data_IF_892284435203
#
_entry.id   IF_892284435203
#
_cell.length_a   1.000
_cell.length_b   1.000
_cell.length_c   1.000
_cell.angle_alpha   90.00
_cell.angle_beta   90.00
_cell.angle_gamma   90.00
#
_symmetry.space_group_name_H-M   'P 1'
#
loop_
_entity.id
_entity.type
_entity.pdbx_description
1 polymer ?
#
# COMPACT_ATOMS: atom_id res chain seq x y z
N UNK A 1 12.57 37.04 1.28
CA UNK A 1 11.74 37.82 2.09
C UNK A 1 11.98 37.05 3.40
N UNK A 2 12.39 38.22 3.93
CA UNK A 2 12.61 38.14 5.81
C UNK A 2 10.85 38.92 6.27
N UNK A 3 9.83 37.91 6.49
CA UNK A 3 8.97 38.55 6.21
C UNK A 3 7.73 36.84 7.10
N UNK A 4 6.54 37.18 8.05
CA UNK A 4 5.70 36.47 8.56
C UNK A 4 4.51 37.36 8.11
N UNK A 5 2.87 36.23 7.91
CA UNK A 5 1.92 37.28 7.87
C UNK A 5 1.24 37.56 9.81
N UNK A 6 1.36 36.08 10.05
CA UNK A 6 0.87 35.92 11.40
C UNK A 6 1.96 35.52 12.08
N UNK A 7 1.60 35.61 13.80
CA UNK A 7 2.20 34.49 14.52
C UNK A 7 1.18 34.14 15.33
N UNK A 8 1.53 33.06 15.49
CA UNK A 8 0.73 32.70 16.79
C UNK A 8 0.25 31.46 16.50
N UNK A 9 -1.49 30.55 16.97
CA UNK A 9 -1.89 29.46 16.41
C UNK A 9 -3.10 29.98 16.22
N UNK A 10 -3.06 29.32 14.84
CA UNK A 10 -4.64 29.74 13.55
C UNK A 10 -5.13 28.22 12.99
N UNK A 11 -6.03 28.27 12.66
CA UNK A 11 -6.48 27.29 11.38
C UNK A 11 -6.43 27.84 10.06
N UNK A 12 -5.92 27.28 9.16
CA UNK A 12 -6.20 27.59 7.73
C UNK A 12 -6.81 26.66 7.15
N UNK A 13 -7.86 27.63 6.65
CA UNK A 13 -9.07 26.71 5.50
C UNK A 13 -8.78 27.14 4.16
N UNK A 14 -8.48 26.18 2.88
CA UNK A 14 -8.01 26.68 2.00
C UNK A 14 -9.25 27.29 1.02
N UNK A 15 -9.02 28.74 0.27
CA UNK A 15 -10.34 29.31 -0.71
C UNK A 15 -10.89 28.55 -1.49
N UNK A 16 -9.89 28.33 -2.22
CA UNK A 16 -9.76 27.42 -3.66
C UNK A 16 -8.67 26.41 -3.88
N UNK A 17 -8.85 25.98 -4.99
CA UNK A 17 -7.39 25.15 -5.66
C UNK A 17 -7.82 23.64 -4.91
N UNK A 18 -8.57 23.30 -4.28
CA UNK A 18 -8.77 22.09 -3.13
C UNK A 18 -8.81 20.71 -4.74
N UNK A 19 -8.12 19.49 -4.27
CA UNK A 19 -7.73 18.84 -5.48
C UNK A 19 -9.06 17.99 -5.11
N UNK A 20 -9.20 17.63 -3.81
CA UNK A 20 -10.17 16.57 -2.70
C UNK A 20 -11.10 16.93 -1.99
N UNK A 21 -12.11 17.10 -2.73
CA UNK A 21 -13.48 18.11 -1.76
C UNK A 21 -13.81 17.32 -0.60
N UNK A 22 -13.73 16.35 -0.84
CA UNK A 22 -14.19 15.07 0.76
C UNK A 22 -13.44 15.36 1.50
N UNK A 23 -11.97 15.30 1.51
CA UNK A 23 -10.77 15.76 2.53
C UNK A 23 -10.02 17.35 2.19
N UNK A 24 -11.28 18.39 2.58
CA UNK A 24 -11.19 19.84 2.22
C UNK A 24 -9.94 20.50 2.99
N UNK A 25 -8.72 20.70 2.72
CA UNK A 25 -7.80 20.99 3.17
C UNK A 25 -8.07 22.64 4.35
N UNK A 26 -7.89 21.96 5.53
CA UNK A 26 -7.95 22.43 6.73
C UNK A 26 -6.94 21.69 7.41
N UNK A 27 -6.15 23.33 8.23
CA UNK A 27 -5.20 22.64 9.24
C UNK A 27 -5.22 23.50 10.32
N UNK A 28 -4.75 23.19 11.31
CA UNK A 28 -4.11 24.20 12.72
C UNK A 28 -2.86 23.97 12.34
N UNK A 29 -2.28 25.45 12.64
CA UNK A 29 -0.83 26.09 12.67
C UNK A 29 -0.30 26.86 13.60
N UNK A 30 0.85 26.96 14.21
CA UNK A 30 1.62 27.78 14.95
C UNK A 30 2.55 28.25 14.83
N UNK A 31 3.03 29.35 15.17
CA UNK A 31 4.63 30.04 15.03
C UNK A 31 4.36 31.34 14.08
N UNK A 32 5.29 31.31 13.70
CA UNK A 32 6.05 31.78 12.30
C UNK A 32 5.44 31.58 11.13
N UNK A 33 4.47 32.43 10.18
CA UNK A 33 3.57 31.46 9.22
C UNK A 33 3.52 32.55 7.64
N UNK A 34 3.51 32.71 6.71
CA UNK A 34 3.76 33.12 5.72
C UNK A 34 2.12 32.58 4.60
N UNK A 35 0.64 33.45 4.55
CA UNK A 35 0.10 33.20 4.13
C UNK A 35 -0.37 34.33 3.09
N UNK A 36 -0.75 33.53 1.89
CA UNK A 36 -1.43 33.95 0.78
C UNK A 36 -3.25 33.92 0.61
N UNK A 37 -2.90 34.82 -0.87
CA UNK A 37 -4.73 35.20 -0.83
C UNK A 37 -5.57 34.20 -0.65
N UNK A 38 -4.74 32.77 -0.74
CA UNK A 38 -5.85 31.21 -1.78
C UNK A 38 -6.52 30.49 -0.02
N UNK A 39 -6.33 31.26 1.08
CA UNK A 39 -6.64 30.47 2.41
C UNK A 39 -7.27 31.34 2.77
N UNK A 40 -8.26 30.75 4.06
CA UNK A 40 -8.65 32.01 5.20
C UNK A 40 -8.18 31.62 6.28
N UNK A 41 -7.91 32.31 7.20
CA UNK A 41 -7.17 32.59 8.36
C UNK A 41 -8.32 32.69 9.76
N UNK A 42 -8.71 31.75 10.38
CA UNK A 42 -9.16 31.63 11.48
C UNK A 42 -8.47 31.43 13.19
N UNK A 43 -9.21 32.17 14.05
CA UNK A 43 -8.47 32.06 15.24
C UNK A 43 -9.65 31.81 15.91
N UNK A 44 -9.74 30.54 16.82
CA UNK A 44 -11.06 30.44 17.64
C UNK A 44 -10.78 31.44 18.95
N UNK A 45 -12.39 32.11 19.23
CA UNK A 45 -12.58 32.82 20.27
C UNK A 45 -11.97 32.55 21.75
N UNK A 46 -10.86 33.40 22.19
CA UNK A 46 -10.13 32.95 23.33
C UNK A 46 -11.79 32.47 24.62
N UNK A 47 -11.47 31.91 25.18
CA UNK A 47 -12.38 30.95 26.32
C UNK A 47 -13.54 30.26 25.76
N UNK A 48 -14.05 30.32 24.60
CA UNK A 48 -14.74 29.54 23.89
C UNK A 48 -14.69 28.28 22.96
N UNK A 49 -13.21 28.54 22.09
CA UNK A 49 -13.11 27.63 20.84
C UNK A 49 -11.34 27.08 21.47
N UNK A 50 -11.19 25.87 21.18
CA UNK A 50 -9.66 25.37 21.07
C UNK A 50 -9.24 25.56 19.21
N UNK A 51 -7.99 26.46 18.82
CA UNK A 51 -8.04 25.80 17.53
C UNK A 51 -7.84 24.47 17.02
N UNK A 52 -7.09 23.25 17.24
CA UNK A 52 -7.13 22.33 16.78
C UNK A 52 -8.22 21.64 17.00
N UNK A 53 -9.13 21.62 17.95
CA UNK A 53 -10.79 21.01 18.06
C UNK A 53 -11.42 21.48 16.15
N UNK A 54 -10.94 23.21 16.19
CA UNK A 54 -11.92 23.86 15.47
C UNK A 54 -11.41 23.38 14.08
N UNK A 55 -10.28 23.36 13.76
CA UNK A 55 -9.70 23.19 12.91
C UNK A 55 -10.40 21.45 12.14
N UNK A 56 -10.85 20.54 13.15
CA UNK A 56 -11.01 18.99 13.03
C UNK A 56 -12.33 18.90 12.76
N UNK A 57 -13.03 19.57 13.27
CA UNK A 57 -14.89 20.46 13.60
C UNK A 57 -14.90 20.75 11.78
N UNK A 58 -14.49 21.85 11.28
CA UNK A 58 -14.28 22.92 10.20
C UNK A 58 -13.95 21.02 9.57
N UNK A 59 -12.93 20.32 8.90
CA UNK A 59 -12.92 19.06 8.07
C UNK A 59 -13.71 18.61 8.07
N UNK A 60 -14.43 18.19 8.91
CA UNK A 60 -15.54 17.33 8.88
C UNK A 60 -16.84 17.35 8.57
N UNK A 61 -17.18 19.35 8.52
CA UNK A 61 -18.28 20.25 7.80
C UNK A 61 -18.36 19.23 6.64
N UNK A 62 -19.54 19.51 5.87
CA UNK A 62 -19.76 19.40 4.27
C UNK A 62 -19.49 20.58 3.84
N UNK A 63 -18.14 21.21 3.38
CA UNK A 63 -17.78 21.69 3.26
C UNK A 63 -18.22 21.84 1.78
N UNK A 64 -18.36 20.96 0.51
CA UNK A 64 -18.56 20.47 -0.92
C UNK A 64 -20.21 21.31 -0.64
N UNK A 65 -20.82 21.33 -0.76
CA UNK A 65 -22.45 21.78 -0.03
C UNK A 65 -21.77 23.40 -0.33
N UNK A 66 -21.23 24.02 0.14
CA UNK A 66 -21.08 25.09 0.42
C UNK A 66 -20.01 26.13 -0.48
N UNK A 67 -19.37 25.58 -1.52
CA UNK A 67 -18.07 25.67 -1.85
C UNK A 67 -19.16 26.94 -3.66
N UNK A 68 -18.58 27.54 -3.86
CA UNK A 68 -19.84 28.74 -5.22
C UNK A 68 -18.92 28.51 -6.54
N UNK A 69 -19.44 28.36 -7.57
CA UNK A 69 -18.41 28.38 -9.02
C UNK A 69 -18.79 27.23 -9.43
N UNK A 70 -18.29 27.17 -10.96
CA UNK A 70 -18.04 26.02 -12.10
C UNK A 70 -16.73 25.29 -11.51
N UNK A 71 -15.66 25.20 -12.41
CA UNK A 71 -14.64 24.65 -12.92
C UNK A 71 -13.48 25.13 -11.67
N UNK A 72 -13.64 25.99 -10.99
CA UNK A 72 -12.84 26.64 -10.13
C UNK A 72 -13.67 27.05 -8.85
N UNK A 73 -14.35 26.00 -7.92
CA UNK A 73 -15.12 26.18 -6.78
C UNK A 73 -14.22 27.15 -5.75
N UNK A 74 -14.94 27.70 -5.07
CA UNK A 74 -14.44 28.51 -4.05
C UNK A 74 -15.68 28.60 -2.54
N UNK A 75 -14.81 28.56 -1.22
CA UNK A 75 -15.39 28.85 -0.17
C UNK A 75 -15.41 30.81 -0.28
N UNK A 76 -16.26 30.88 0.01
CA UNK A 76 -16.22 32.43 0.18
C UNK A 76 -16.06 32.63 2.25
N UNK A 77 -15.42 33.51 2.48
CA UNK A 77 -15.26 33.83 4.38
C UNK A 77 -16.92 34.12 4.68
N UNK A 78 -17.92 34.35 3.93
CA UNK A 78 -19.24 34.31 4.48
C UNK A 78 -20.27 33.25 4.48
N UNK A 79 -19.76 32.43 3.91
CA UNK A 79 -19.88 31.07 3.52
C UNK A 79 -19.44 30.13 4.50
N UNK A 80 -17.98 30.40 5.06
CA UNK A 80 -17.11 29.50 6.23
C UNK A 80 -17.77 30.03 7.33
N UNK A 81 -18.05 31.23 7.65
CA UNK A 81 -18.40 32.08 9.15
C UNK A 81 -19.90 31.77 9.49
N UNK A 82 -20.56 31.15 8.14
CA UNK A 82 -22.14 30.89 8.37
C UNK A 82 -21.97 29.39 8.79
N UNK A 83 -21.00 28.63 9.06
CA UNK A 83 -20.81 27.13 9.69
C UNK A 83 -21.31 27.24 11.34
N UNK A 84 -22.31 26.52 11.55
CA UNK A 84 -22.41 26.31 12.87
C UNK A 84 -22.01 24.94 13.25
N UNK A 85 -21.23 25.38 14.62
CA UNK A 85 -21.02 24.17 15.58
C UNK A 85 -21.65 23.84 16.81
N UNK A 86 -21.66 22.44 17.34
CA UNK A 86 -22.23 22.59 18.21
C UNK A 86 -20.72 21.49 19.06
N UNK A 87 -20.19 22.71 20.32
CA UNK A 87 -19.06 22.70 21.24
C UNK A 87 -19.58 22.36 22.43
N UNK A 88 -18.35 21.38 22.56
CA UNK A 88 -17.98 20.80 23.94
C UNK A 88 -17.34 21.75 24.65
N UNK A 89 -17.60 21.41 25.69
CA UNK A 89 -17.03 22.24 27.27
C UNK A 89 -15.17 22.51 26.64
N UNK A 90 -15.00 23.51 26.50
CA UNK A 90 -13.13 24.11 26.25
C UNK A 90 -12.18 23.33 26.39
N UNK A 91 -12.40 22.56 27.91
CA UNK A 91 -11.59 21.48 28.51
C UNK A 91 -11.78 20.16 27.35
N UNK A 92 -13.05 19.84 27.33
CA UNK A 92 -13.09 18.46 26.44
C UNK A 92 -12.78 18.89 25.11
N UNK A 93 -12.77 19.87 24.55
CA UNK A 93 -12.50 20.85 22.92
C UNK A 93 -10.78 20.09 22.84
N UNK A 94 -9.57 20.84 23.99
CA UNK A 94 -8.85 20.52 24.23
C UNK A 94 -7.93 19.02 24.23
N UNK A 95 -8.80 18.24 25.18
CA UNK A 95 -8.64 16.65 24.86
C UNK A 95 -8.73 16.34 23.30
N UNK A 96 -9.81 16.38 22.71
CA UNK A 96 -10.11 15.80 21.37
C UNK A 96 -9.13 16.52 20.13
N UNK A 97 -9.13 17.73 20.51
CA UNK A 97 -8.44 18.25 19.45
C UNK A 97 -7.09 17.85 19.75
N UNK A 98 -6.07 17.35 21.33
CA UNK A 98 -4.42 17.43 21.27
C UNK A 98 -5.13 15.54 20.56
N UNK A 99 -5.77 15.06 21.22
CA UNK A 99 -5.60 13.34 20.49
C UNK A 99 -5.77 13.06 19.05
N UNK A 100 -6.68 13.70 18.26
CA UNK A 100 -6.65 13.78 16.93
C UNK A 100 -6.07 14.21 16.77
N UNK A 101 -4.54 15.44 17.14
CA UNK A 101 -3.51 15.81 16.67
C UNK A 101 -2.34 14.74 16.60
N UNK A 102 -2.46 14.06 17.78
CA UNK A 102 -1.22 13.23 17.92
C UNK A 102 -1.33 11.61 16.88
N UNK A 103 -2.86 11.53 16.60
CA UNK A 103 -3.30 10.40 16.00
C UNK A 103 -2.55 10.74 14.39
N UNK A 104 -3.08 11.89 13.70
CA UNK A 104 -2.66 12.63 12.82
C UNK A 104 -0.72 12.65 12.69
N UNK A 105 -0.28 13.01 13.60
CA UNK A 105 1.00 12.47 13.68
C UNK A 105 1.38 11.67 13.47
N UNK A 106 1.02 10.67 14.16
CA UNK A 106 1.41 8.72 14.15
C UNK A 106 0.86 8.78 12.40
N UNK A 107 -0.12 9.10 11.71
CA UNK A 107 -0.54 8.97 10.36
C UNK A 107 0.15 8.72 9.19
N UNK A 108 1.09 10.28 9.57
CA UNK A 108 2.23 10.87 9.07
C UNK A 108 3.50 9.94 9.56
N UNK A 109 3.60 10.05 10.49
CA UNK A 109 5.03 8.76 10.58
C UNK A 109 5.09 7.33 9.95
N UNK A 110 3.38 6.66 9.87
CA UNK A 110 3.89 5.74 9.17
C UNK A 110 3.45 5.90 7.91
N UNK A 111 3.19 6.84 7.27
CA UNK A 111 3.04 6.71 6.03
C UNK A 111 4.85 7.38 5.32
N UNK A 112 5.47 8.08 6.12
CA UNK A 112 6.89 8.35 5.63
C UNK A 112 7.44 6.90 5.84
N UNK A 113 7.43 5.97 6.62
CA UNK A 113 8.19 4.90 7.51
C UNK A 113 7.96 3.75 6.06
N UNK A 114 6.44 3.78 5.48
CA UNK A 114 6.01 3.01 4.49
C UNK A 114 6.74 4.07 3.55
N UNK A 115 7.07 5.16 2.61
CA UNK A 115 7.68 5.15 1.63
C UNK A 115 9.24 5.17 1.81
N UNK A 116 10.01 5.18 2.86
CA UNK A 116 10.91 5.26 3.25
C UNK A 116 11.48 3.63 2.65
N UNK A 117 10.88 2.76 3.14
CA UNK A 117 11.08 1.30 3.38
C UNK A 117 10.65 0.49 2.02
N UNK A 118 9.49 1.12 1.38
CA UNK A 118 9.42 1.25 -0.06
C UNK A 118 10.50 1.13 -1.04
N UNK A 119 11.29 2.47 -0.77
CA UNK A 119 12.46 2.87 -1.35
C UNK A 119 13.51 2.16 -1.21
N UNK A 120 13.70 1.92 0.04
CA UNK A 120 14.68 1.36 0.38
C UNK A 120 14.77 -0.24 -0.18
N UNK A 121 13.83 -1.13 0.02
CA UNK A 121 13.28 -2.10 -0.87
C UNK A 121 13.85 -2.25 -2.52
N UNK A 122 13.41 -1.64 -2.99
CA UNK A 122 13.48 -0.51 -4.40
C UNK A 122 15.21 -0.79 -4.75
N UNK A 123 15.91 0.07 -3.46
CA UNK A 123 17.06 -0.16 -4.08
C UNK A 123 17.96 -1.82 -3.49
N UNK A 124 17.71 -2.33 -2.68
CA UNK A 124 18.25 -3.55 -2.06
C UNK A 124 17.90 -4.24 -3.60
N UNK A 125 16.68 -4.32 -4.01
CA UNK A 125 16.53 -5.47 -5.16
C UNK A 125 17.28 -4.86 -6.00
N UNK A 126 18.18 -3.65 -6.65
CA UNK A 126 18.62 -3.10 -7.41
C UNK A 126 20.25 -3.50 -7.31
N UNK A 127 20.42 -3.16 -6.21
CA UNK A 127 21.70 -3.70 -5.80
C UNK A 127 22.34 -4.79 -5.45
N UNK A 128 21.14 -5.89 -4.69
CA UNK A 128 21.89 -7.05 -3.83
C UNK A 128 21.12 -7.94 -5.07
N UNK A 129 21.24 -7.94 -6.46
CA UNK A 129 21.45 -8.54 -7.03
C UNK A 129 22.22 -8.16 -8.63
N UNK A 130 23.21 -8.99 -9.09
CA UNK A 130 23.89 -8.74 -9.80
C UNK A 130 22.77 -8.26 -11.37
N UNK A 131 23.53 -7.16 -12.00
CA UNK A 131 23.26 -6.68 -13.03
C UNK A 131 23.92 -6.31 -14.20
N UNK A 132 23.39 -6.01 -15.55
CA UNK A 132 24.43 -6.00 -16.69
C UNK A 132 25.31 -6.92 -16.91
N UNK A 133 24.97 -8.31 -16.77
CA UNK A 133 25.87 -9.54 -17.07
C UNK A 133 27.08 -9.68 -15.98
N UNK A 134 26.93 -9.10 -15.23
CA UNK A 134 28.06 -9.41 -13.82
C UNK A 134 27.80 -10.52 -12.81
N UNK A 135 28.22 -11.07 -12.56
CA UNK A 135 28.26 -12.47 -11.91
C UNK A 135 28.81 -11.98 -9.82
N UNK A 136 28.45 -10.57 -9.88
CA UNK A 136 28.46 -10.03 -8.63
C UNK A 136 27.62 -9.04 -8.51
N UNK A 137 26.54 -8.70 -7.33
CA UNK A 137 26.06 -7.60 -6.68
C UNK A 137 26.67 -6.78 -5.94
N UNK A 138 26.15 -5.22 -6.59
CA UNK A 138 27.24 -4.25 -5.83
C UNK A 138 26.84 -3.88 -3.94
N UNK A 139 25.53 -4.28 -3.70
CA UNK A 139 25.32 -4.48 -1.80
C UNK A 139 25.61 -6.48 -1.75
N UNK A 140 26.80 -6.83 -1.12
CA UNK A 140 26.65 -8.14 -0.72
C UNK A 140 26.95 -8.28 1.02
N UNK A 141 26.42 -9.58 1.77
CA UNK A 141 26.88 -9.75 2.79
C UNK A 141 28.56 -9.90 3.03
N UNK A 142 28.75 -9.71 3.98
CA UNK A 142 30.44 -9.91 4.73
C UNK A 142 30.51 -11.52 4.68
N UNK A 143 31.58 -11.68 4.13
CA UNK A 143 31.84 -12.86 3.99
C UNK A 143 31.64 -13.99 3.06
N UNK A 144 30.95 -14.01 2.13
CA UNK A 144 30.62 -14.46 0.68
C UNK A 144 31.69 -13.54 -0.47
N UNK A 145 32.55 -14.21 -1.47
CA UNK A 145 33.24 -13.93 -1.99
C UNK A 145 33.21 -14.34 -3.67
N UNK A 146 32.17 -15.71 -3.60
CA UNK A 146 32.76 -15.89 -4.80
C UNK A 146 31.43 -15.69 -5.67
N UNK A 147 31.89 -15.92 -7.26
CA UNK A 147 31.08 -15.15 -8.39
C UNK A 147 29.76 -15.93 -7.93
N UNK A 148 28.73 -15.19 -8.34
CA UNK A 148 27.18 -15.55 -8.60
C UNK A 148 26.98 -16.94 -9.90
N UNK A 149 26.38 -17.67 -9.93
CA UNK A 149 26.42 -18.82 -11.13
C UNK A 149 25.05 -18.41 -11.69
N UNK A 150 25.13 -18.34 -13.17
CA UNK A 150 24.02 -17.95 -14.01
C UNK A 150 23.32 -19.24 -14.24
N UNK A 151 21.98 -19.27 -13.72
CA UNK A 151 21.06 -20.51 -13.95
C UNK A 151 19.39 -19.89 -14.42
N UNK A 152 19.04 -20.80 -15.43
CA UNK A 152 17.29 -21.29 -15.68
C UNK A 152 16.47 -21.17 -14.33
N UNK A 153 15.64 -20.31 -14.52
CA UNK A 153 14.47 -20.67 -13.47
C UNK A 153 14.05 -22.00 -13.23
N UNK A 154 14.18 -22.76 -14.56
CA UNK A 154 13.58 -24.05 -14.45
C UNK A 154 14.93 -24.93 -13.77
N UNK A 155 16.08 -24.94 -13.47
CA UNK A 155 16.87 -25.31 -13.16
C UNK A 155 16.88 -25.53 -11.22
N UNK A 156 16.13 -24.05 -10.93
CA UNK A 156 15.98 -23.55 -9.74
C UNK A 156 14.72 -24.01 -8.84
N UNK A 157 13.99 -24.39 -9.88
CA UNK A 157 12.81 -25.10 -9.75
C UNK A 157 12.27 -26.22 -10.43
N UNK A 158 11.34 -27.21 -9.87
CA UNK A 158 11.38 -28.91 -10.30
C UNK A 158 10.57 -28.77 -11.53
N UNK A 159 9.09 -28.08 -11.61
CA UNK A 159 8.15 -28.04 -12.35
C UNK A 159 7.25 -26.63 -12.17
N UNK A 160 6.71 -26.82 -13.72
CA UNK A 160 5.96 -25.28 -14.05
C UNK A 160 4.91 -25.85 -14.43
N UNK A 161 3.64 -25.78 -13.08
CA UNK A 161 2.28 -26.16 -13.78
C UNK A 161 1.23 -25.45 -13.87
N UNK A 162 0.16 -25.76 -14.77
CA UNK A 162 -0.94 -24.81 -14.94
C UNK A 162 -1.38 -24.99 -13.70
N UNK A 163 -2.58 -23.75 -13.36
CA UNK A 163 -3.54 -23.81 -12.19
C UNK A 163 -4.90 -24.80 -12.81
N UNK A 164 -5.52 -24.45 -11.60
CA UNK A 164 -7.10 -24.90 -11.91
C UNK A 164 -8.09 -23.85 -12.77
N UNK A 165 -8.59 -24.66 -13.84
CA UNK A 165 -9.32 -24.48 -14.91
C UNK A 165 -10.90 -24.40 -14.08
N UNK A 166 -11.41 -23.66 -13.40
CA UNK A 166 -13.02 -23.17 -12.43
C UNK A 166 -13.09 -22.10 -12.64
N UNK A 167 -14.53 -21.90 -12.34
CA UNK A 167 -15.01 -20.80 -12.02
C UNK A 167 -14.82 -20.44 -10.97
N UNK A 168 -15.02 -18.92 -10.39
CA UNK A 168 -14.94 -18.53 -9.07
C UNK A 168 -16.39 -18.38 -8.63
N UNK A 169 -16.34 -19.00 -7.36
CA UNK A 169 -17.64 -18.28 -6.57
C UNK A 169 -17.32 -17.77 -4.95
N UNK A 170 -18.15 -17.69 -4.33
CA UNK A 170 -18.36 -16.81 -3.19
C UNK A 170 -17.65 -17.64 -2.01
N UNK A 171 -17.08 -17.30 -1.16
CA UNK A 171 -15.67 -17.98 -0.22
C UNK A 171 -16.69 -18.76 0.54
N UNK A 172 -16.16 -20.19 0.37
CA UNK A 172 -17.18 -21.23 1.19
C UNK A 172 -16.24 -20.95 2.96
N UNK A 173 -15.35 -19.98 2.94
CA UNK A 173 -15.00 -20.16 4.66
C UNK A 173 -13.66 -20.79 5.04
N UNK A 174 -13.46 -21.55 4.13
CA UNK A 174 -12.14 -22.43 3.91
C UNK A 174 -11.52 -22.50 2.63
N UNK A 175 -11.67 -22.59 1.23
CA UNK A 175 -10.91 -22.93 0.18
C UNK A 175 -10.68 -21.97 -0.75
N UNK A 176 -10.07 -21.17 -0.53
CA UNK A 176 -9.15 -20.00 -1.42
C UNK A 176 -9.33 -20.36 -2.21
N UNK A 177 -9.48 -19.08 -3.31
CA UNK A 177 -9.05 -19.68 -5.14
C UNK A 177 -7.82 -18.64 -5.20
N UNK A 178 -7.01 -18.26 -5.46
CA UNK A 178 -6.28 -17.29 -6.02
C UNK A 178 -5.76 -17.11 -7.08
N UNK A 179 -6.33 -15.92 -7.96
CA UNK A 179 -6.64 -15.33 -9.18
C UNK A 179 -5.71 -14.31 -9.61
N UNK A 180 -5.24 -14.38 -10.90
CA UNK A 180 -4.13 -12.94 -11.14
C UNK A 180 -4.78 -11.73 -10.82
N UNK A 181 -5.83 -11.37 -10.49
CA UNK A 181 -6.57 -9.93 -10.08
C UNK A 181 -6.53 -9.87 -8.23
N UNK A 182 -5.81 -11.08 -7.85
CA UNK A 182 -5.77 -11.30 -5.80
C UNK A 182 -4.23 -11.27 -5.75
N UNK A 183 -3.45 -10.92 -6.78
CA UNK A 183 -2.20 -10.71 -6.45
C UNK A 183 -2.24 -8.96 -5.92
N UNK A 184 -1.63 -8.31 -5.36
CA UNK A 184 -1.47 -7.14 -5.14
C UNK A 184 -0.23 -6.40 -5.32
N UNK A 185 -0.70 -5.48 -6.29
CA UNK A 185 0.39 -5.06 -7.52
C UNK A 185 2.02 -4.66 -6.84
N UNK A 186 1.16 -3.78 -5.75
CA UNK A 186 3.34 -3.54 -4.62
C UNK A 186 3.98 -4.63 -4.05
N UNK A 187 2.84 -5.03 -3.25
CA UNK A 187 3.33 -5.90 -2.00
C UNK A 187 3.54 -7.24 -2.87
N UNK A 188 2.26 -7.61 -3.80
CA UNK A 188 2.82 -8.77 -4.35
C UNK A 188 1.73 -9.97 -3.52
N UNK A 189 1.74 -9.47 -2.28
CA UNK A 189 0.21 -10.16 -1.41
C UNK A 189 -0.39 -10.97 -1.73
N UNK A 190 -1.66 -11.85 -1.36
CA UNK A 190 -2.61 -12.22 -1.48
C UNK A 190 -3.81 -10.92 -0.98
N UNK A 191 -4.69 -10.74 -1.89
CA UNK A 191 -5.75 -9.94 -1.28
C UNK A 191 -6.95 -10.76 -0.82
N UNK A 192 -6.69 -10.07 0.59
CA UNK A 192 -7.86 -11.05 1.37
C UNK A 192 -9.12 -10.60 1.53
N UNK A 193 -9.49 -9.56 0.83
CA UNK A 193 -10.68 -7.89 0.84
C UNK A 193 -11.62 -8.76 -0.44
N UNK A 194 -11.89 -9.77 -0.96
CA UNK A 194 -12.61 -10.42 -2.01
C UNK A 194 -11.93 -11.53 -2.26
N UNK A 195 -12.42 -12.76 -0.97
CA UNK A 195 -12.21 -13.82 -1.07
C UNK A 195 -13.01 -14.77 -2.42
N UNK A 196 -12.68 -15.21 -2.85
CA UNK A 196 -13.69 -16.28 -3.39
C UNK A 196 -12.96 -18.02 -3.35
N UNK A 197 -13.65 -19.04 -3.89
CA UNK A 197 -13.35 -20.40 -3.53
C UNK A 197 -13.71 -20.62 -5.32
N UNK A 198 -12.90 -21.91 -5.42
CA UNK A 198 -13.37 -22.74 -6.73
C UNK A 198 -14.33 -23.50 -6.78
N UNK A 199 -15.49 -23.06 -8.02
CA UNK A 199 -16.72 -23.36 -8.11
C UNK A 199 -16.72 -25.04 -8.96
N UNK A 200 -16.57 -25.72 -8.16
CA UNK A 200 -16.04 -27.21 -8.83
C UNK A 200 -16.17 -27.96 -7.40
N UNK A 201 -16.35 -29.47 -7.49
CA UNK A 201 -16.16 -30.29 -6.64
C UNK A 201 -14.20 -30.52 -6.38
N UNK A 202 -14.07 -30.38 -5.22
CA UNK A 202 -12.98 -30.65 -4.92
C UNK A 202 -12.41 -31.84 -4.88
N UNK A 203 -12.67 -32.93 -4.38
CA UNK A 203 -12.30 -33.99 -4.17
C UNK A 203 -11.05 -34.85 -5.72
N UNK A 204 -10.40 -35.06 -5.03
CA UNK A 204 -9.08 -35.67 -5.92
C UNK A 204 -8.33 -34.15 -6.81
N UNK A 205 -8.80 -32.80 -6.72
CA UNK A 205 -7.88 -31.67 -6.87
C UNK A 205 -6.69 -31.25 -5.90
N UNK A 206 -6.27 -32.26 -5.49
CA UNK A 206 -5.20 -31.52 -4.29
C UNK A 206 -3.73 -30.98 -4.56
N UNK A 207 -3.76 -31.72 -6.16
CA UNK A 207 -2.93 -30.89 -7.09
C UNK A 207 -2.59 -29.75 -7.36
N UNK A 208 -4.16 -29.12 -7.14
CA UNK A 208 -4.10 -27.51 -7.46
C UNK A 208 -3.87 -26.92 -5.85
N UNK A 209 -3.54 -27.50 -5.06
CA UNK A 209 -3.14 -26.87 -3.48
C UNK A 209 -1.65 -26.22 -3.77
N UNK A 210 -1.26 -25.05 -3.19
CA UNK A 210 -0.34 -24.50 -3.04
C UNK A 210 0.22 -25.11 -1.71
N UNK A 211 1.53 -25.66 -1.59
CA UNK A 211 2.22 -25.93 -0.44
C UNK A 211 3.29 -24.50 -0.02
N UNK A 212 4.05 -24.80 0.78
CA UNK A 212 4.93 -23.54 1.41
C UNK A 212 6.22 -23.06 0.86
N UNK A 213 6.55 -22.29 0.63
CA UNK A 213 7.87 -22.01 -0.54
C UNK A 213 7.00 -22.17 -2.28
N UNK A 214 5.84 -22.43 -2.65
CA UNK A 214 5.60 -22.25 -4.00
C UNK A 214 5.26 -21.21 -4.38
N UNK A 215 5.87 -20.74 -5.61
CA UNK A 215 5.73 -19.78 -6.22
C UNK A 215 4.91 -19.54 -7.91
N UNK A 216 3.80 -18.71 -7.48
CA UNK A 216 3.00 -18.21 -8.86
C UNK A 216 3.05 -17.46 -9.50
N UNK A 217 2.67 -17.26 -10.94
CA UNK A 217 3.25 -16.29 -11.90
C UNK A 217 1.92 -16.30 -12.59
N UNK A 218 1.70 -14.89 -12.69
CA UNK A 218 0.34 -14.52 -13.91
C UNK A 218 0.43 -14.61 -15.07
N UNK A 219 0.02 -15.53 -16.05
CA UNK A 219 0.64 -15.63 -17.06
C UNK A 219 -0.25 -14.97 -18.48
N UNK A 220 -0.75 -13.85 -17.96
CA UNK A 220 -1.95 -13.17 -19.39
C UNK A 220 -2.30 -12.10 -18.64
N UNK A 221 -2.21 -10.88 -19.78
CA UNK A 221 -2.76 -9.43 -19.52
C UNK A 221 -2.03 -8.64 -18.85
N UNK A 222 -3.17 -7.57 -18.22
CA UNK A 222 -2.09 -6.73 -17.42
C UNK A 222 -0.88 -6.94 -16.12
N UNK A 223 -1.77 -8.26 -15.71
CA UNK A 223 -1.31 -9.19 -14.93
C UNK A 223 0.11 -10.18 -15.22
N UNK A 224 0.16 -10.13 -16.39
CA UNK A 224 1.28 -10.66 -16.68
C UNK A 224 2.49 -10.73 -15.82
N UNK A 225 3.38 -11.55 -15.64
CA UNK A 225 4.53 -11.38 -14.88
C UNK A 225 4.62 -10.88 -13.31
N UNK A 226 3.74 -10.71 -12.68
CA UNK A 226 3.35 -10.79 -11.08
C UNK A 226 3.17 -11.79 -10.50
N UNK A 227 3.80 -12.17 -9.56
CA UNK A 227 4.23 -13.30 -8.96
C UNK A 227 4.02 -13.37 -7.35
N UNK A 228 3.60 -14.49 -6.91
CA UNK A 228 3.60 -14.58 -5.26
C UNK A 228 3.97 -15.51 -4.93
N UNK A 229 4.31 -15.38 -3.48
CA UNK A 229 4.76 -16.55 -2.74
C UNK A 229 4.02 -17.43 -1.84
N UNK A 230 3.36 -18.24 -1.46
CA UNK A 230 2.60 -19.23 -0.96
C UNK A 230 3.36 -19.13 0.11
N UNK A 231 2.62 -19.06 1.39
CA UNK A 231 2.90 -19.00 3.26
C UNK A 231 1.70 -19.81 4.16
N UNK A 232 2.41 -20.50 4.69
CA UNK A 232 1.48 -21.50 5.07
C UNK A 232 0.15 -20.78 5.91
N UNK A 233 0.46 -19.19 6.84
CA UNK A 233 -0.29 -18.20 7.05
C UNK A 233 -1.60 -18.24 6.64
N UNK A 234 -1.49 -18.26 4.89
CA UNK A 234 -2.58 -18.25 3.87
C UNK A 234 -3.89 -19.18 3.75
N UNK A 235 -3.52 -20.38 4.42
CA UNK A 235 -4.62 -21.67 4.50
C UNK A 235 -4.27 -21.80 3.24
N UNK A 236 -5.86 -22.69 3.61
CA UNK A 236 -5.63 -23.52 2.01
C UNK A 236 -6.25 -22.83 0.56
N UNK A 237 -5.10 -22.79 -0.14
CA UNK A 237 -5.07 -22.08 -0.97
C UNK A 237 -4.85 -22.93 -2.74
N UNK A 238 -6.17 -22.95 -3.35
CA UNK A 238 -6.16 -23.19 -4.83
C UNK A 238 -5.55 -22.40 -5.71
N UNK A 239 -4.62 -22.34 -6.85
CA UNK A 239 -4.38 -21.74 -7.96
C UNK A 239 -5.37 -21.27 -9.39
N UNK A 240 -5.97 -20.83 -9.44
CA UNK A 240 -6.42 -20.70 -10.99
C UNK A 240 -5.73 -20.57 -12.29
N UNK A 241 -6.22 -20.88 -12.90
CA UNK A 241 -5.90 -21.40 -14.55
C UNK A 241 -4.51 -20.71 -15.55
N UNK A 242 -5.07 -19.42 -14.93
CA UNK A 242 -4.55 -17.93 -15.04
C UNK A 242 -2.98 -18.21 -15.00
N UNK A 243 -2.74 -18.90 -13.63
CA UNK A 243 -1.54 -18.72 -13.00
C UNK A 243 -0.90 -20.19 -13.01
N UNK A 244 0.42 -19.58 -13.09
CA UNK A 244 1.95 -21.39 -13.33
C UNK A 244 2.34 -21.49 -11.77
N UNK A 245 2.13 -22.28 -11.38
CA UNK A 245 3.37 -22.55 -10.36
C UNK A 245 4.47 -23.21 -10.48
N UNK A 246 5.42 -22.55 -9.84
CA UNK A 246 6.81 -23.51 -9.85
C UNK A 246 6.91 -23.51 -8.09
N UNK A 247 7.50 -24.98 -8.32
CA UNK A 247 7.89 -25.50 -7.02
C UNK A 247 9.65 -25.48 -6.79
N UNK A 248 10.06 -25.08 -6.19
CA UNK A 248 11.50 -24.18 -6.01
C UNK A 248 12.25 -25.42 -5.50
N UNK A 249 13.65 -25.96 -6.10
CA UNK A 249 14.09 -27.40 -5.60
C UNK A 249 15.01 -26.86 -3.90
N UNK A 250 14.77 -28.03 -3.37
CA UNK A 250 15.36 -27.99 -2.08
C UNK A 250 16.82 -27.57 -1.96
N UNK A 251 17.51 -27.62 -2.54
CA UNK A 251 18.69 -26.34 -3.24
C UNK A 251 19.32 -25.68 -3.19
N UNK A 252 17.61 -24.87 -2.99
CA UNK A 252 17.76 -23.59 -3.30
C UNK A 252 16.17 -22.79 -2.29
N UNK A 253 16.84 -21.79 -2.20
CA UNK A 253 15.56 -20.30 -0.91
C UNK A 253 14.67 -20.12 -2.15
N UNK A 254 13.23 -20.71 -1.60
CA UNK A 254 11.95 -20.31 -2.19
C UNK A 254 11.93 -18.77 -1.69
N UNK A 255 12.62 -18.06 -0.60
CA UNK A 255 11.89 -16.42 -0.74
C UNK A 255 13.01 -15.92 -1.76
N UNK A 256 14.45 -15.89 -1.57
CA UNK A 256 15.51 -15.78 -2.55
C UNK A 256 14.86 -15.71 -4.32
N UNK A 257 14.35 -16.65 -4.75
CA UNK A 257 13.77 -17.16 -6.20
C UNK A 257 12.43 -15.95 -6.28
N UNK A 258 11.59 -16.14 -5.52
CA UNK A 258 10.73 -14.94 -5.32
C UNK A 258 11.14 -13.79 -5.16
N UNK A 259 11.93 -12.69 -4.41
CA UNK A 259 12.56 -11.85 -4.24
C UNK A 259 13.31 -11.66 -5.88
N UNK A 260 13.77 -12.99 -6.66
CA UNK A 260 14.30 -12.58 -7.84
C UNK A 260 13.39 -12.06 -9.03
N UNK A 261 12.42 -12.22 -8.80
CA UNK A 261 11.51 -11.88 -9.42
C UNK A 261 10.93 -10.87 -9.65
N UNK A 262 11.17 -9.72 -8.62
CA UNK A 262 10.49 -8.63 -8.24
C UNK A 262 11.74 -7.30 -8.53
N UNK A 263 13.01 -8.04 -9.22
CA UNK A 263 14.41 -7.28 -9.80
C UNK A 263 13.88 -7.10 -11.17
N UNK A 264 14.96 -5.69 -11.02
CA UNK A 264 14.96 -4.87 -12.71
C UNK A 264 14.92 -6.15 -13.94
N UNK A 265 15.74 -7.14 -13.24
CA UNK A 265 16.23 -8.13 -14.37
C UNK A 265 15.11 -8.64 -14.82
N UNK A 266 14.42 -9.20 -13.86
CA UNK A 266 13.05 -9.96 -14.04
C UNK A 266 12.06 -8.76 -14.90
N UNK A 267 11.63 -8.14 -14.45
CA UNK A 267 10.82 -7.13 -15.25
C UNK A 267 11.34 -6.61 -16.62
N UNK A 268 12.34 -6.06 -17.29
CA UNK A 268 13.15 -6.59 -18.31
C UNK A 268 12.93 -7.33 -19.07
N UNK A 269 12.99 -8.31 -18.69
CA UNK A 269 12.48 -9.91 -19.06
C UNK A 269 11.20 -9.93 -19.23
N UNK A 270 10.24 -10.03 -18.37
CA UNK A 270 8.86 -9.79 -18.61
C UNK A 270 8.36 -9.05 -19.53
N UNK A 271 8.73 -7.63 -19.17
CA UNK A 271 8.76 -7.13 -21.04
C UNK A 271 8.75 -7.02 -22.46
N UNK A 272 10.11 -8.06 -22.74
CA UNK A 272 10.19 -8.60 -23.77
C UNK A 272 9.59 -9.86 -24.21
N UNK A 273 9.17 -10.59 -23.42
CA UNK A 273 8.97 -12.10 -23.43
C UNK A 273 7.57 -12.22 -23.80
N UNK A 274 6.90 -11.29 -22.93
CA UNK A 274 5.10 -10.98 -22.76
C UNK A 274 4.92 -10.65 -24.05
N UNK A 275 5.58 -9.86 -24.88
CA UNK A 275 5.31 -9.24 -26.15
C UNK A 275 4.12 -9.97 -27.29
N UNK A 276 2.99 -9.96 -27.43
CA UNK A 276 2.41 -10.45 -28.39
C UNK A 276 1.39 -9.52 -29.50
N UNK A 277 0.93 -10.52 -30.61
CA UNK A 277 0.30 -9.58 -31.56
C UNK A 277 -1.33 -9.31 -30.88
N UNK A 278 -1.38 -9.90 -29.94
CA UNK A 278 -2.88 -10.14 -28.97
C UNK A 278 -2.43 -9.62 -27.86
N UNK A 279 -2.78 -10.21 -26.46
CA UNK A 279 -2.83 -10.20 -25.23
C UNK A 279 -1.85 -10.03 -24.76
N UNK A 280 -1.04 -9.89 -23.73
CA UNK A 280 0.23 -9.72 -23.69
C UNK A 280 -0.03 -11.39 -22.57
N UNK A 281 1.27 -12.69 -22.58
CA UNK A 281 1.24 -13.63 -22.17
C UNK A 281 2.50 -14.05 -22.16
N UNK A 282 2.91 -14.79 -20.64
CA UNK A 282 4.15 -15.51 -20.71
C UNK A 282 3.74 -17.21 -20.45
N UNK A 283 4.08 -18.35 -20.93
CA UNK A 283 4.25 -19.33 -20.47
C UNK A 283 5.03 -19.82 -20.07
N UNK A 284 4.88 -21.13 -19.56
CA UNK A 284 5.80 -22.44 -18.57
C UNK A 284 7.16 -22.26 -18.90
N UNK A 285 6.59 -22.38 -20.19
CA UNK A 285 8.82 -22.56 -20.62
C UNK A 285 9.19 -21.08 -20.77
N UNK A 286 8.90 -20.17 -20.90
CA UNK A 286 9.44 -18.80 -21.07
C UNK A 286 9.57 -18.50 -19.68
N UNK A 287 8.66 -19.14 -18.73
CA UNK A 287 9.35 -18.20 -17.36
C UNK A 287 10.05 -19.04 -16.58
N UNK A 288 10.27 -20.69 -17.15
CA UNK A 288 11.21 -21.13 -16.88
C UNK A 288 12.55 -20.92 -17.51
N UNK A 289 12.86 -20.55 -18.78
CA UNK A 289 13.92 -19.71 -19.56
C UNK A 289 14.39 -18.80 -19.23
N UNK A 290 13.84 -17.60 -17.74
CA UNK A 290 14.58 -16.43 -17.35
C UNK A 290 15.84 -17.26 -16.82
N UNK A 291 16.63 -16.44 -17.02
CA UNK A 291 18.33 -16.30 -16.60
C UNK A 291 18.16 -15.42 -15.40
N UNK A 292 18.69 -16.29 -14.28
CA UNK A 292 19.12 -15.35 -13.01
C UNK A 292 20.36 -15.99 -12.29
N UNK A 293 20.80 -14.91 -11.85
CA UNK A 293 22.47 -14.91 -11.22
C UNK A 293 22.06 -15.69 -9.63
N UNK A 294 22.24 -16.69 -9.16
CA UNK A 294 21.94 -17.23 -7.94
C UNK A 294 23.73 -17.32 -7.05
N UNK A 295 23.79 -17.36 -5.67
CA UNK A 295 25.01 -17.82 -5.09
C UNK A 295 24.81 -19.05 -4.35
N UNK A 296 25.67 -19.36 -3.92
CA UNK A 296 25.36 -20.43 -2.38
C UNK A 296 24.29 -20.72 -1.88
N UNK A 297 23.29 -21.43 -1.22
CA UNK A 297 22.37 -21.51 -0.63
C UNK A 297 22.27 -21.01 0.63
N UNK A 298 23.45 -20.97 1.65
CA UNK A 298 23.43 -20.09 2.56
C UNK A 298 23.34 -18.54 1.97
N UNK A 299 24.28 -18.01 1.04
CA UNK A 299 23.57 -16.58 0.92
C UNK A 299 21.99 -16.17 0.65
N UNK A 300 22.15 -17.46 -0.38
CA UNK A 300 20.15 -17.18 -1.09
C UNK A 300 19.20 -16.74 0.39
N UNK A 301 19.57 -17.57 1.28
CA UNK A 301 18.76 -18.02 2.45
C UNK A 301 18.61 -16.41 3.13
N UNK A 302 19.76 -15.91 3.31
CA UNK A 302 20.68 -14.53 3.79
C UNK A 302 19.73 -13.38 3.31
N UNK A 303 19.73 -13.55 2.13
CA UNK A 303 19.18 -12.47 0.98
C UNK A 303 17.45 -12.49 1.22
N UNK A 304 16.94 -13.75 1.51
CA UNK A 304 15.62 -13.98 1.15
C UNK A 304 15.21 -13.26 2.78
N UNK A 305 15.78 -13.58 3.48
CA UNK A 305 15.55 -12.97 5.03
C UNK A 305 15.38 -11.73 4.72
N UNK A 306 16.13 -11.39 4.53
CA UNK A 306 16.97 -9.99 4.80
C UNK A 306 15.37 -9.18 4.08
N UNK A 307 15.25 -9.37 3.02
CA UNK A 307 14.07 -8.59 2.53
C UNK A 307 12.80 -8.92 2.14
N UNK A 308 12.95 -10.20 3.12
CA UNK A 308 11.13 -10.63 3.66
C UNK A 308 10.96 -10.03 4.97
N UNK A 309 12.31 -9.27 5.35
CA UNK A 309 11.88 -8.67 6.74
C UNK A 309 11.91 -7.14 6.53
N UNK A 310 12.17 -6.86 5.44
CA UNK A 310 11.87 -5.20 4.91
C UNK A 310 9.67 -5.63 4.29
N UNK A 311 9.72 -6.23 3.65
CA UNK A 311 8.58 -6.77 3.40
C UNK A 311 7.30 -6.53 4.74
N UNK A 312 7.80 -7.63 5.41
CA UNK A 312 7.08 -7.75 7.04
C UNK A 312 6.91 -6.01 7.62
N UNK A 313 7.88 -5.42 7.87
CA UNK A 313 8.12 -3.67 7.74
C UNK A 313 7.13 -3.05 7.03
N UNK A 314 6.90 -3.15 5.62
CA UNK A 314 6.18 -2.39 4.69
C UNK A 314 4.73 -2.57 5.18
N UNK A 315 4.07 -4.09 4.84
CA UNK A 315 3.13 -4.55 5.25
C UNK A 315 2.64 -3.86 6.97
N UNK A 316 3.30 -3.81 7.60
CA UNK A 316 2.81 -3.06 9.08
C UNK A 316 2.87 -2.13 8.80
N UNK A 317 3.32 -1.15 8.17
CA UNK A 317 3.28 0.48 7.80
C UNK A 317 2.06 0.82 6.85
N UNK A 318 1.77 -0.39 6.07
CA UNK A 318 0.89 0.08 4.62
C UNK A 318 -0.87 -0.19 5.77
N UNK A 319 -0.82 -1.04 6.34
CA UNK A 319 -1.87 -0.77 7.61
C UNK A 319 -2.83 0.30 7.37
N UNK A 320 -3.67 1.07 6.57
CA UNK A 320 -4.61 1.97 6.35
C UNK A 320 -5.08 2.09 8.10
N UNK A 321 -4.75 3.52 8.81
CA UNK A 321 -4.93 3.98 9.52
C UNK A 321 -6.70 3.78 9.49
N UNK A 322 -7.37 2.98 10.73
CA UNK A 322 -9.33 3.13 10.23
C UNK A 322 -9.74 4.48 10.96
N UNK A 323 -9.70 5.33 9.65
CA UNK A 323 -10.43 6.30 9.76
C UNK A 323 -11.82 6.12 10.85
N UNK A 324 -12.07 6.34 11.98
CA UNK A 324 -13.25 6.41 12.38
C UNK A 324 -13.97 7.16 12.49
N UNK A 325 -15.25 7.06 10.97
CA UNK A 325 -16.09 8.08 11.42
C UNK A 325 -16.61 8.04 12.27
N UNK A 326 -16.56 9.02 13.36
CA UNK A 326 -17.28 9.27 14.30
C UNK A 326 -18.77 9.92 13.66
N UNK A 327 -19.48 8.68 14.00
CA UNK A 327 -21.07 9.22 13.36
C UNK A 327 -21.51 9.55 14.85
N UNK A 328 -22.10 11.19 14.78
CA UNK A 328 -22.32 11.62 15.88
C UNK A 328 -23.71 11.17 16.00
N UNK A 329 -24.13 10.06 16.85
CA UNK A 329 -24.90 9.30 17.06
C UNK A 329 -25.92 10.19 18.33
N UNK A 330 -27.34 11.09 18.07
CA UNK A 330 -28.01 11.55 18.96
C UNK A 330 -27.60 11.12 19.96
N UNK A 331 -26.91 12.11 21.27
CA UNK A 331 -26.39 12.01 22.63
C UNK A 331 -27.58 13.49 22.73
N UNK A 332 -29.32 13.09 23.22
CA UNK A 332 -29.83 14.08 23.78
C UNK A 332 -28.98 14.53 25.40
N UNK A 333 -28.48 15.40 25.47
CA UNK A 333 -28.45 16.31 26.93
C UNK A 333 -27.92 17.45 26.84
N UNK A 334 -28.96 18.31 27.25
CA UNK A 334 -29.14 19.59 27.56
C UNK A 334 -27.43 20.23 28.15
N UNK A 335 -27.37 21.10 27.18
CA UNK A 335 -26.59 22.18 27.54
C UNK A 335 -25.50 22.30 26.00
N UNK A 336 -25.79 22.80 24.50
CA UNK A 336 -24.88 23.10 23.77
C UNK A 336 -24.44 24.15 23.43
N UNK A 337 -23.59 24.94 23.64
CA UNK A 337 -23.07 26.18 23.79
C UNK A 337 -22.80 26.48 21.68
N UNK A 338 -23.77 26.41 21.16
CA UNK A 338 -23.85 27.09 19.49
C UNK A 338 -22.63 28.28 19.61
N UNK A 339 -21.61 28.12 18.67
CA UNK A 339 -20.80 28.85 17.96
C UNK A 339 -21.06 29.31 16.49
N UNK A 340 -21.12 30.22 16.26
CA UNK A 340 -21.64 30.54 14.54
C UNK A 340 -19.97 30.81 14.29
N UNK A 341 -18.77 30.92 13.00
CA UNK A 341 -18.18 31.39 13.37
C UNK A 341 -17.60 32.78 12.90
#
# INVERSE_FOLDING_TARGET
MEGFTHDGEFVLVAEDGANDLKNYPVKCVNGRIWVNNHAHVLQGKAGIADNSFLAFAISQSDIESLLVGGGRAKLNAETLMSIEFRLPRLQEQYRIGEYLTQLNHLITLHQRKFEKLTNVKKSMLEKMFPQNGSSYPEIRFKGFTDPWEQRKLSEMCGTFEYGLNAAAKEFDGKNKYIRITDIDDASREFLLSDLSSPDICLDGMSKYLLSSGDIVFARTGASVGKTYIYRENDGIVYFAGFLIRAKVNQDNDAEFVFQSTLSPSYEKYIRITSQRSGQPGVNAQEYGEYDLFAPSKEEQQRIGQFLRGIDNLITLHQRKPFLMKWRTSDANRNQTNRLVL
#
